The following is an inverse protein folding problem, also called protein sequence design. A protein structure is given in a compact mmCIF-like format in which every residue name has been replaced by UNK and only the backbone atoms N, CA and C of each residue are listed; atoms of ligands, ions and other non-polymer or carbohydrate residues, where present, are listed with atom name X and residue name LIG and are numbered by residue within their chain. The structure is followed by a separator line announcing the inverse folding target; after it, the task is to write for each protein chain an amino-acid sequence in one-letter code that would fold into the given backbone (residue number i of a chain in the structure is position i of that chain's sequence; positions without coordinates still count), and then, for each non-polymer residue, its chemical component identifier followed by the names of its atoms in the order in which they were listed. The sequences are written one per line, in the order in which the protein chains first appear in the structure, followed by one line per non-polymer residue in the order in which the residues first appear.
data_IF_062154048684
#
_entry.id   IF_062154048684
#
_cell.length_a   1.000
_cell.length_b   1.000
_cell.length_c   1.000
_cell.angle_alpha   90.00
_cell.angle_beta   90.00
_cell.angle_gamma   90.00
#
_symmetry.space_group_name_H-M   'P 1'
#
loop_
_entity.id
_entity.type
_entity.pdbx_description
1 polymer ?
#
# COMPACT_ATOMS: atom_id res chain seq x y z
N UNK A 1 -8.41 19.35 32.47
CA UNK A 1 -8.68 19.13 30.69
C UNK A 1 -7.22 18.70 30.30
N UNK A 2 -7.14 17.31 30.44
CA UNK A 2 -6.35 16.56 29.87
C UNK A 2 -5.95 15.85 28.58
N UNK A 3 -5.39 16.50 27.77
CA UNK A 3 -5.21 15.97 26.42
C UNK A 3 -4.75 14.60 27.19
N UNK A 4 -5.32 13.71 25.65
CA UNK A 4 -4.63 12.22 25.64
C UNK A 4 -2.97 12.27 25.35
N UNK A 5 -2.21 12.24 26.07
CA UNK A 5 -0.74 11.74 25.34
C UNK A 5 -0.97 10.22 24.37
N UNK A 6 -1.48 10.78 23.25
CA UNK A 6 -1.44 9.36 22.57
C UNK A 6 -0.14 9.66 21.54
N UNK A 7 0.93 9.94 21.96
CA UNK A 7 2.08 9.97 21.26
C UNK A 7 3.00 8.62 21.69
N UNK A 8 2.66 7.79 22.09
CA UNK A 8 3.86 6.84 23.04
C UNK A 8 3.66 5.74 21.31
N UNK A 9 4.94 6.39 20.88
CA UNK A 9 5.74 5.55 20.08
C UNK A 9 5.28 5.27 18.84
N UNK A 10 5.30 6.00 17.59
CA UNK A 10 6.00 5.91 16.21
C UNK A 10 7.34 4.98 16.30
N UNK A 11 7.47 3.52 16.27
CA UNK A 11 8.40 3.05 16.55
C UNK A 11 8.02 2.93 14.82
N UNK A 12 9.34 3.64 14.01
CA UNK A 12 9.36 3.90 12.42
C UNK A 12 9.30 2.95 12.13
N UNK A 13 7.79 2.45 11.46
CA UNK A 13 7.91 1.18 10.59
C UNK A 13 9.12 1.35 9.61
N UNK A 14 9.89 0.34 9.50
CA UNK A 14 11.06 0.43 8.32
C UNK A 14 10.35 0.48 7.09
N UNK A 15 10.78 0.88 5.88
CA UNK A 15 10.43 0.88 4.83
C UNK A 15 10.26 -1.03 4.60
N UNK A 16 10.96 -1.88 5.27
CA UNK A 16 10.59 -3.13 5.24
C UNK A 16 9.26 -3.36 5.57
N UNK A 17 9.18 -2.90 7.19
CA UNK A 17 7.75 -3.70 7.75
C UNK A 17 6.83 -2.85 7.01
N UNK A 18 6.72 -1.73 6.39
CA UNK A 18 5.54 -1.09 5.26
C UNK A 18 5.06 -1.73 4.34
N UNK A 19 6.10 -2.56 3.57
CA UNK A 19 6.54 -3.41 2.60
C UNK A 19 5.68 -4.46 3.10
N UNK A 20 5.74 -5.36 4.32
CA UNK A 20 5.37 -6.33 4.38
C UNK A 20 3.86 -6.27 5.09
N UNK A 21 3.26 -5.15 5.78
CA UNK A 21 1.89 -4.67 5.61
C UNK A 21 1.31 -4.70 4.37
N UNK A 22 1.71 -3.88 3.61
CA UNK A 22 0.97 -3.86 2.03
C UNK A 22 0.88 -5.67 1.40
N UNK A 23 2.00 -5.93 1.46
CA UNK A 23 2.31 -7.26 1.13
C UNK A 23 1.15 -8.27 1.84
N UNK A 24 1.13 -8.33 3.68
CA UNK A 24 0.42 -8.77 3.64
C UNK A 24 -1.35 -8.60 3.43
N UNK A 25 -1.92 -7.01 3.24
CA UNK A 25 -2.85 -6.52 2.81
C UNK A 25 -3.33 -6.77 1.53
N UNK A 26 -2.50 -7.17 0.53
CA UNK A 26 -2.57 -8.07 -0.43
C UNK A 26 -2.98 -9.00 -0.69
N UNK A 27 -2.42 -10.13 -0.40
CA UNK A 27 -2.30 -11.93 0.18
C UNK A 27 -3.95 -11.74 0.55
N UNK A 28 -4.19 -10.92 1.41
CA UNK A 28 -5.90 -11.09 2.50
C UNK A 28 -6.61 -10.98 0.99
N UNK A 29 -6.44 -10.06 0.28
CA UNK A 29 -7.50 -9.77 -0.49
C UNK A 29 -7.49 -11.00 -2.22
N UNK A 30 -6.38 -11.63 -2.03
CA UNK A 30 -6.12 -12.30 -2.81
C UNK A 30 -6.78 -13.87 -2.19
N UNK A 31 -6.99 -14.15 -0.99
CA UNK A 31 -7.72 -15.13 -0.87
C UNK A 31 -9.23 -15.53 -1.20
N UNK A 32 -9.92 -14.19 -1.37
CA UNK A 32 -11.54 -14.15 -1.87
C UNK A 32 -11.41 -14.72 -2.95
N UNK A 33 -12.12 -15.58 -3.27
CA UNK A 33 -12.46 -16.07 -5.29
C UNK A 33 -12.55 -14.90 -5.55
N UNK A 34 -13.64 -14.32 -5.75
CA UNK A 34 -14.45 -13.37 -6.59
C UNK A 34 -13.02 -12.26 -7.06
N UNK A 35 -12.35 -11.58 -5.98
CA UNK A 35 -11.63 -10.73 -6.08
C UNK A 35 -10.57 -11.17 -6.46
N UNK A 36 -10.15 -12.84 -6.46
CA UNK A 36 -8.88 -13.57 -7.45
C UNK A 36 -8.91 -13.61 -8.98
N UNK A 37 -10.33 -13.96 -9.36
CA UNK A 37 -10.80 -13.76 -10.48
C UNK A 37 -10.76 -12.40 -11.12
N UNK A 38 -11.32 -11.74 -10.19
CA UNK A 38 -11.21 -9.94 -11.18
C UNK A 38 -9.53 -10.00 -11.13
N UNK A 39 -8.98 -10.31 -10.51
CA UNK A 39 -7.27 -9.70 -10.51
C UNK A 39 -6.60 -10.47 -11.42
N UNK A 40 -6.98 -11.59 -11.56
CA UNK A 40 -6.57 -12.60 -12.84
C UNK A 40 -6.30 -11.75 -14.10
N UNK A 41 -7.33 -11.28 -14.46
CA UNK A 41 -8.03 -10.56 -15.63
C UNK A 41 -7.31 -8.75 -15.98
N UNK A 42 -7.33 -8.15 -14.42
CA UNK A 42 -6.81 -6.92 -14.07
C UNK A 42 -5.53 -7.00 -14.73
N UNK A 43 -4.88 -5.58 -15.00
CA UNK A 43 -3.68 -4.67 -15.22
C UNK A 43 -3.93 -3.20 -15.25
N UNK A 44 -3.13 -3.23 -14.00
CA UNK A 44 -3.35 -1.68 -13.02
C UNK A 44 -1.71 -1.49 -12.64
N UNK A 45 -1.31 -0.89 -12.94
CA UNK A 45 -0.19 0.37 -12.48
C UNK A 45 -0.98 1.06 -11.00
N UNK A 46 -0.59 0.99 -10.13
CA UNK A 46 -1.39 1.99 -8.94
C UNK A 46 -0.07 2.74 -8.49
N UNK A 47 -0.09 4.27 -8.14
CA UNK A 47 1.02 4.96 -7.12
C UNK A 47 0.03 5.15 -6.21
N UNK A 48 1.16 4.39 -4.76
CA UNK A 48 0.63 4.39 -3.34
C UNK A 48 1.63 5.67 -3.06
N UNK A 49 0.85 6.70 -1.86
CA UNK A 49 1.41 7.37 -1.22
C UNK A 49 1.00 7.88 -0.01
N UNK A 50 1.89 7.62 0.87
CA UNK A 50 2.32 7.94 2.26
C UNK A 50 2.62 8.88 2.77
N UNK A 51 1.98 10.05 2.65
CA UNK A 51 2.06 11.54 3.07
C UNK A 51 3.01 12.06 4.43
N UNK A 52 2.72 11.65 5.20
CA UNK A 52 4.04 11.51 6.68
C UNK A 52 5.08 11.58 6.65
N UNK A 53 5.04 10.51 5.71
CA UNK A 53 6.27 9.89 5.76
C UNK A 53 7.44 9.61 4.15
N UNK A 54 6.72 10.74 3.43
CA UNK A 54 6.88 11.91 1.82
C UNK A 54 7.73 10.01 1.22
N UNK A 55 6.90 9.19 1.32
CA UNK A 55 6.93 7.72 0.86
C UNK A 55 5.54 7.43 -0.22
N UNK A 56 6.75 7.02 -1.98
CA UNK A 56 5.56 6.53 -2.37
C UNK A 56 6.50 5.12 -3.43
N UNK A 57 5.54 4.44 -3.65
CA UNK A 57 5.46 2.94 -4.43
C UNK A 57 4.63 2.95 -5.46
N UNK A 58 5.56 2.14 -6.48
CA UNK A 58 4.40 2.10 -7.75
C UNK A 58 4.22 0.35 -6.86
N UNK A 59 2.63 -0.13 -7.60
CA UNK A 59 2.60 -1.38 -7.56
C UNK A 59 1.72 -1.42 -9.30
N UNK A 60 2.34 -2.90 -9.28
CA UNK A 60 2.19 -3.33 -10.98
C UNK A 60 1.23 -4.59 -10.93
N UNK A 61 0.12 -4.89 -11.21
CA UNK A 61 -0.97 -5.79 -10.61
C UNK A 61 -1.01 -6.05 -12.49
N UNK A 62 -0.45 -7.59 -13.11
CA UNK A 62 -0.70 -8.11 -14.20
C UNK A 62 -1.34 -9.42 -14.20
N UNK A 63 -2.39 -9.90 -14.38
CA UNK A 63 -3.14 -10.77 -14.18
C UNK A 63 -2.55 -11.57 -12.93
N UNK A 64 -2.85 -11.23 -12.14
CA UNK A 64 -2.50 -11.49 -10.25
C UNK A 64 -1.05 -11.46 -10.05
N UNK A 65 -0.16 -11.23 -11.02
CA UNK A 65 1.39 -10.82 -10.69
C UNK A 65 1.19 -9.68 -10.20
N UNK A 66 2.27 -9.38 -8.63
CA UNK A 66 2.08 -8.19 -7.76
C UNK A 66 3.45 -8.07 -7.73
N UNK A 67 3.91 -6.92 -8.36
CA UNK A 67 5.49 -6.23 -8.51
C UNK A 67 5.89 -4.91 -7.63
N UNK A 68 6.75 -5.01 -7.02
CA UNK A 68 6.33 -3.17 -6.24
C UNK A 68 7.82 -2.27 -6.64
N UNK A 69 7.69 -1.45 -7.29
CA UNK A 69 9.03 -0.48 -7.57
C UNK A 69 8.88 0.85 -7.17
N UNK A 70 9.61 0.87 -6.29
CA UNK A 70 10.72 2.24 -5.79
C UNK A 70 9.82 3.32 -6.70
N UNK A 71 10.59 3.60 -7.83
CA UNK A 71 9.99 4.26 -8.99
C UNK A 71 8.59 4.82 -8.58
N UNK A 72 8.22 6.29 -8.33
CA UNK A 72 6.64 6.30 -8.36
C UNK A 72 6.37 6.37 -10.13
N UNK A 73 5.37 6.14 -10.56
CA UNK A 73 4.97 5.70 -12.01
C UNK A 73 4.63 7.20 -12.18
N UNK A 74 4.92 7.54 -13.68
CA UNK A 74 4.60 8.53 -13.98
C UNK A 74 3.02 8.73 -14.09
N UNK A 75 2.16 7.79 -15.10
CA UNK A 75 1.12 8.41 -15.28
C UNK A 75 0.30 6.36 -15.07
N UNK A 76 0.13 6.63 -13.26
CA UNK A 76 -0.45 5.60 -12.49
C UNK A 76 -1.94 5.55 -13.15
N UNK A 77 -2.33 4.17 -13.28
CA UNK A 77 -4.11 3.97 -13.16
C UNK A 77 -5.13 4.70 -12.27
N UNK A 78 -4.68 4.64 -11.17
CA UNK A 78 -4.91 4.73 -10.08
C UNK A 78 -3.87 5.35 -9.14
N UNK A 79 -4.41 6.33 -8.01
CA UNK A 79 -3.31 6.84 -6.99
C UNK A 79 -4.09 6.48 -5.74
N UNK A 80 -3.18 6.10 -4.85
CA UNK A 80 -3.75 5.78 -3.73
C UNK A 80 -3.46 6.75 -2.49
N UNK A 81 -3.63 7.21 -1.27
CA UNK A 81 -3.19 7.95 -0.84
C UNK A 81 -3.42 8.59 0.52
N UNK A 82 -2.53 7.83 1.71
CA UNK A 82 -3.03 7.67 3.09
C UNK A 82 -2.11 9.03 3.75
N UNK A 83 -2.95 10.02 4.61
CA UNK A 83 -2.27 10.89 5.57
C UNK A 83 -1.13 10.31 6.32
N UNK A 84 -2.10 9.28 7.05
CA UNK A 84 -1.13 8.68 8.05
C UNK A 84 -0.79 7.40 7.71
N UNK A 85 0.51 6.20 8.15
CA UNK A 85 0.22 5.13 8.31
C UNK A 85 -0.59 4.24 8.93
N UNK A 86 -1.17 5.46 9.84
CA UNK A 86 -1.89 4.38 11.09
C UNK A 86 -3.24 4.13 10.03
N UNK A 87 -3.83 4.73 9.55
CA UNK A 87 -5.13 4.93 7.99
C UNK A 87 -5.35 3.62 7.73
#
# INVERSE_FOLDING_TARGET
MNQPEAVANSSQLSKRAARRLIQRALVLTGRDRHVREHIREARLTMLWVLEDWGFAWTVHLDRGKIEFDRRPAKKPDVTLTWRTAAE
#
